data_IF_748419188117
#
_entry.id   IF_748419188117
#
_cell.length_a   1.000
_cell.length_b   1.000
_cell.length_c   1.000
_cell.angle_alpha   90.00
_cell.angle_beta   90.00
_cell.angle_gamma   90.00
#
_symmetry.space_group_name_H-M   'P 1'
#
loop_
_entity.id
_entity.type
_entity.pdbx_description
1 polymer ?
#
# COMPACT_ATOMS: atom_id res chain seq x y z
N UNK A 1 15.99 26.49 11.85
CA UNK A 1 16.88 25.85 10.10
C UNK A 1 15.38 25.45 9.60
N UNK A 2 14.75 25.84 8.43
CA UNK A 2 13.84 25.73 8.04
C UNK A 2 13.90 24.13 7.25
N UNK A 3 13.49 23.00 7.51
CA UNK A 3 14.12 21.75 6.58
C UNK A 3 13.01 21.87 5.78
N UNK A 4 12.93 22.37 4.39
CA UNK A 4 13.05 22.12 3.40
C UNK A 4 12.20 20.43 3.32
N UNK A 5 11.19 19.77 3.23
CA UNK A 5 11.02 17.98 2.69
C UNK A 5 11.50 17.91 1.84
N UNK A 6 12.41 16.86 1.20
CA UNK A 6 13.12 16.81 0.47
C UNK A 6 11.95 15.39 -0.48
N UNK A 7 11.14 15.82 -1.67
CA UNK A 7 10.56 14.92 -2.29
C UNK A 7 11.24 13.70 -2.28
N UNK A 8 9.90 12.37 -2.22
CA UNK A 8 10.19 10.87 -2.04
C UNK A 8 10.00 10.49 -3.35
N UNK A 9 10.83 9.44 -3.67
CA UNK A 9 9.78 8.54 -4.82
C UNK A 9 10.17 7.00 -4.90
N UNK A 10 8.25 6.42 -4.94
CA UNK A 10 8.42 5.07 -4.28
C UNK A 10 8.06 4.14 -5.31
N UNK A 11 9.34 3.26 -6.20
CA UNK A 11 9.32 2.73 -7.53
C UNK A 11 8.39 1.20 -6.93
N UNK A 12 7.12 0.82 -7.62
CA UNK A 12 6.16 0.35 -7.19
C UNK A 12 6.41 -0.94 -8.23
N UNK A 13 6.43 -2.37 -7.61
CA UNK A 13 6.17 -3.47 -8.82
C UNK A 13 4.36 -3.82 -8.39
N UNK A 14 4.21 -3.53 -9.25
CA UNK A 14 2.25 -4.48 -9.34
C UNK A 14 2.18 -5.43 -10.00
N UNK A 15 1.77 -6.58 -9.23
CA UNK A 15 1.26 -7.64 -9.74
C UNK A 15 0.08 -8.01 -9.32
N UNK A 16 -0.55 -8.53 -10.36
CA UNK A 16 -1.96 -8.97 -10.52
C UNK A 16 -2.03 -10.75 -10.95
N UNK A 17 -2.91 -11.07 -9.75
CA UNK A 17 -3.04 -12.49 -9.70
C UNK A 17 -3.58 -13.35 -10.56
N UNK A 18 -3.76 -14.20 -11.33
CA UNK A 18 -4.41 -14.86 -12.08
C UNK A 18 -6.57 -14.79 -11.96
N UNK A 19 -6.71 -14.42 -10.58
CA UNK A 19 -7.90 -14.10 -10.52
C UNK A 19 -8.55 -12.87 -11.05
N UNK A 20 -7.44 -11.77 -10.31
CA UNK A 20 -7.24 -10.31 -11.33
C UNK A 20 -7.66 -10.62 -13.40
N UNK A 21 -6.68 -11.47 -13.43
CA UNK A 21 -6.89 -11.20 -15.35
C UNK A 21 -7.83 -11.90 -15.83
N UNK A 22 -8.81 -12.89 -14.96
CA UNK A 22 -10.14 -13.57 -15.26
C UNK A 22 -11.19 -12.81 -15.46
N UNK A 23 -10.91 -12.03 -14.38
CA UNK A 23 -12.56 -10.96 -13.95
C UNK A 23 -12.22 -9.49 -14.95
N UNK A 24 -11.05 -9.12 -14.80
CA UNK A 24 -10.86 -7.78 -15.68
C UNK A 24 -10.38 -7.91 -16.93
N UNK A 25 -10.04 -8.86 -17.56
CA UNK A 25 -10.01 -9.50 -18.89
C UNK A 25 -9.07 -8.25 -19.67
N UNK A 26 -8.55 -7.80 -20.95
CA UNK A 26 -7.81 -6.85 -21.67
C UNK A 26 -7.82 -5.70 -20.80
N UNK A 27 -8.99 -5.00 -19.97
CA UNK A 27 -9.30 -3.87 -19.20
C UNK A 27 -7.79 -3.52 -18.37
N UNK A 28 -7.61 -5.00 -17.54
CA UNK A 28 -6.70 -5.37 -16.55
C UNK A 28 -5.36 -4.30 -16.38
N UNK A 29 -4.77 -3.58 -17.08
CA UNK A 29 -3.93 -3.03 -16.87
C UNK A 29 -4.19 -1.70 -16.69
N UNK A 30 -5.50 -1.16 -17.74
CA UNK A 30 -5.95 0.38 -17.49
C UNK A 30 -6.67 0.73 -15.85
N UNK A 31 -7.34 -0.35 -15.46
CA UNK A 31 -8.04 -0.67 -14.36
C UNK A 31 -6.50 -0.25 -13.22
N UNK A 32 -6.05 -0.96 -13.30
CA UNK A 32 -4.61 -1.25 -11.90
C UNK A 32 -4.06 0.21 -12.34
N UNK A 33 -3.81 0.63 -13.26
CA UNK A 33 -3.13 1.97 -13.08
C UNK A 33 -4.27 3.38 -13.27
N UNK A 34 -5.78 3.26 -13.07
CA UNK A 34 -6.44 4.06 -13.02
C UNK A 34 -6.85 4.05 -11.21
N UNK A 35 -6.91 3.16 -10.50
CA UNK A 35 -7.15 2.49 -8.71
C UNK A 35 -5.35 3.48 -8.51
N UNK A 36 -4.49 2.79 -9.09
CA UNK A 36 -3.36 3.18 -8.54
C UNK A 36 -2.81 4.72 -8.71
N UNK A 37 -3.30 5.30 -9.67
CA UNK A 37 -3.23 7.09 -9.70
C UNK A 37 -4.18 7.54 -8.70
N UNK A 38 -5.31 6.94 -8.39
CA UNK A 38 -5.91 7.39 -7.14
C UNK A 38 -5.53 7.25 -5.95
N UNK A 39 -4.66 6.09 -5.95
CA UNK A 39 -4.16 5.86 -4.24
C UNK A 39 -2.70 7.09 -4.27
N UNK A 40 -2.27 7.63 -5.38
CA UNK A 40 -1.31 8.10 -5.38
C UNK A 40 -1.97 10.09 -5.33
N UNK A 41 -2.99 10.08 -5.80
CA UNK A 41 -3.32 11.36 -5.33
C UNK A 41 -3.04 11.76 -3.63
N UNK A 42 -3.65 10.28 -3.15
CA UNK A 42 -4.25 10.46 -1.54
C UNK A 42 -2.46 10.84 -0.92
N UNK A 43 -1.39 10.05 -1.49
CA UNK A 43 0.24 10.19 -1.21
C UNK A 43 -0.03 11.87 -1.30
N UNK A 44 -0.40 12.89 -2.42
CA UNK A 44 -0.32 14.37 -2.89
C UNK A 44 -0.55 15.01 -1.75
N UNK A 45 -2.10 14.67 -1.33
CA UNK A 45 -2.95 15.36 -0.24
C UNK A 45 -1.82 15.92 0.82
N UNK A 46 -2.10 16.96 0.66
CA UNK A 46 -0.90 18.16 2.09
C UNK A 46 -0.99 17.62 3.25
N UNK A 47 -2.41 17.13 3.52
CA UNK A 47 -2.17 16.58 4.87
C UNK A 47 -1.38 15.37 5.54
N UNK A 48 -0.75 14.60 4.33
CA UNK A 48 0.27 13.69 4.98
C UNK A 48 1.32 14.58 5.12
N UNK A 49 1.91 15.57 5.03
CA UNK A 49 3.12 16.62 5.46
C UNK A 49 4.11 16.39 4.68
N UNK A 50 3.94 15.98 3.91
CA UNK A 50 5.46 15.30 3.28
C UNK A 50 5.51 14.85 1.50
N UNK A 51 6.12 15.09 0.84
CA UNK A 51 5.69 14.80 -0.68
C UNK A 51 6.06 13.22 -0.82
N UNK A 52 5.44 12.89 -0.96
CA UNK A 52 5.49 11.25 -1.25
C UNK A 52 4.95 11.16 -2.88
N UNK A 53 5.91 10.29 -3.98
CA UNK A 53 5.08 10.39 -4.66
C UNK A 53 5.33 8.77 -5.72
N UNK A 54 4.24 8.26 -5.97
CA UNK A 54 4.07 6.81 -6.08
C UNK A 54 4.32 6.41 -7.71
N UNK A 55 5.40 5.76 -8.07
CA UNK A 55 5.36 5.25 -9.15
C UNK A 55 5.23 4.21 -9.55
N UNK A 56 4.67 3.27 -10.55
CA UNK A 56 4.70 2.23 -11.13
C UNK A 56 5.59 2.20 -12.12
N UNK A 57 6.50 1.55 -11.75
CA UNK A 57 7.86 1.27 -12.58
C UNK A 57 7.49 -0.29 -13.26
N UNK A 58 6.93 -1.29 -12.89
CA UNK A 58 6.84 -2.59 -13.08
C UNK A 58 5.10 -2.85 -12.55
N UNK A 59 4.55 -3.53 -13.86
CA UNK A 59 3.52 -4.34 -13.83
C UNK A 59 3.69 -5.65 -14.31
N UNK A 60 3.13 -6.81 -13.37
CA UNK A 60 3.27 -8.06 -13.72
C UNK A 60 1.62 -8.41 -13.53
N UNK A 61 1.26 -9.05 -14.84
CA UNK A 61 -0.07 -9.65 -14.79
C UNK A 61 0.37 -11.35 -14.86
N UNK A 62 -0.22 -12.06 -13.42
CA UNK A 62 -0.04 -13.36 -13.62
C UNK A 62 -0.84 -14.35 -14.31
N UNK A 63 -1.15 -14.86 -15.16
CA UNK A 63 -2.07 -15.68 -16.06
C UNK A 63 -2.39 -17.05 -15.70
N UNK A 64 -3.05 -17.57 -16.30
CA UNK A 64 -3.00 -19.48 -16.14
C UNK A 64 -2.26 -20.05 -16.43
N UNK A 65 -1.30 -20.57 -15.63
CA UNK A 65 -0.44 -21.44 -15.45
C UNK A 65 1.00 -20.61 -15.80
N UNK A 66 1.09 -19.38 -15.29
CA UNK A 66 2.43 -18.55 -15.16
C UNK A 66 2.55 -18.65 -14.01
N UNK A 67 3.67 -19.20 -13.61
CA UNK A 67 4.86 -18.87 -12.05
C UNK A 67 4.62 -18.11 -11.23
N UNK A 68 3.75 -18.26 -9.98
CA UNK A 68 3.46 -16.96 -9.34
C UNK A 68 3.57 -17.17 -7.48
N UNK A 69 3.19 -16.41 -6.99
CA UNK A 69 3.48 -17.11 -5.48
C UNK A 69 1.94 -17.75 -5.16
N UNK A 70 2.36 -18.52 -4.30
CA UNK A 70 1.03 -19.25 -3.54
C UNK A 70 -0.30 -18.79 -3.33
N UNK A 71 -1.23 -18.66 -3.92
CA UNK A 71 -2.79 -17.59 -3.38
C UNK A 71 -2.94 -18.56 -2.52
N UNK A 72 -3.91 -18.00 -0.88
CA UNK A 72 -4.89 -18.34 -0.24
C UNK A 72 -5.89 -17.59 0.07
N UNK A 73 -7.16 -17.77 0.76
CA UNK A 73 -7.91 -17.37 1.76
C UNK A 73 -7.15 -16.50 3.00
N UNK A 74 -6.01 -16.66 3.52
CA UNK A 74 -5.39 -16.73 4.81
C UNK A 74 -4.59 -15.25 4.21
N UNK A 75 -4.81 -14.28 4.67
CA UNK A 75 -4.52 -12.92 4.44
C UNK A 75 -2.56 -12.82 4.67
N UNK A 76 -2.49 -13.42 5.97
CA UNK A 76 -1.06 -13.14 6.40
C UNK A 76 0.06 -14.04 5.82
N UNK A 77 -0.88 -15.34 5.26
CA UNK A 77 -0.12 -16.66 4.43
C UNK A 77 0.08 -16.13 3.17
N UNK A 78 -1.14 -15.12 2.78
CA UNK A 78 -0.78 -15.02 1.09
C UNK A 78 0.40 -13.84 1.17
N UNK A 79 0.15 -12.71 2.07
CA UNK A 79 1.35 -11.58 2.21
C UNK A 79 2.43 -12.31 2.43
N UNK A 80 3.00 -13.41 3.13
CA UNK A 80 4.49 -13.85 3.32
C UNK A 80 5.08 -14.84 2.20
N UNK A 81 3.97 -15.43 1.89
CA UNK A 81 4.19 -15.90 -0.03
C UNK A 81 4.67 -15.20 -1.19
N UNK A 82 3.95 -13.93 -0.86
CA UNK A 82 4.05 -12.75 -2.53
C UNK A 82 5.39 -11.86 -1.92
N UNK A 83 5.35 -11.43 -0.32
CA UNK A 83 6.61 -11.10 -0.41
C UNK A 83 8.06 -12.03 -0.43
N UNK A 84 8.17 -13.32 0.01
CA UNK A 84 9.24 -14.01 -0.28
C UNK A 84 9.35 -13.95 -2.17
N UNK A 85 8.34 -14.11 -3.03
CA UNK A 85 8.28 -14.56 -4.46
C UNK A 85 8.77 -13.18 -4.91
N UNK A 86 8.28 -11.67 -4.49
CA UNK A 86 8.51 -10.91 -5.29
C UNK A 86 10.45 -10.35 -4.74
N UNK A 87 10.98 -10.82 -4.51
CA UNK A 87 12.16 -10.84 -3.61
C UNK A 87 13.13 -11.19 -4.38
N UNK A 88 12.79 -12.37 -5.32
CA UNK A 88 12.82 -13.09 -6.60
C UNK A 88 13.30 -12.26 -8.00
N UNK A 89 12.15 -11.25 -8.04
CA UNK A 89 12.12 -10.43 -9.26
C UNK A 89 12.72 -9.09 -8.48
N UNK A 90 13.35 -8.84 -7.48
CA UNK A 90 13.82 -7.81 -7.37
C UNK A 90 15.65 -7.60 -8.08
N UNK A 91 16.15 -6.61 -7.61
CA UNK A 91 17.83 -6.42 -7.77
C UNK A 91 18.03 -5.48 -6.94
N UNK A 92 19.73 -5.58 -6.62
CA UNK A 92 20.38 -5.12 -5.44
C UNK A 92 20.79 -3.53 -6.02
N UNK A 93 20.71 -3.36 -7.41
CA UNK A 93 21.14 -2.27 -8.16
C UNK A 93 20.07 -1.20 -8.10
N UNK A 94 19.78 -0.41 -7.20
CA UNK A 94 19.16 0.90 -7.19
C UNK A 94 18.74 1.49 -8.62
N UNK A 95 20.00 2.17 -9.32
CA UNK A 95 19.40 2.72 -10.42
C UNK A 95 19.37 1.53 -11.34
N UNK A 96 18.93 0.34 -11.51
CA UNK A 96 18.71 -0.43 -12.60
C UNK A 96 16.99 -0.78 -12.68
N UNK A 97 16.15 -0.36 -14.03
CA UNK A 97 14.90 -0.53 -14.20
C UNK A 97 14.27 -1.43 -13.89
N UNK A 98 14.96 -2.32 -12.95
CA UNK A 98 13.95 -3.78 -12.68
C UNK A 98 14.11 -3.47 -10.98
N UNK A 99 14.62 -2.70 -10.19
CA UNK A 99 14.39 -2.11 -9.12
C UNK A 99 13.10 -1.90 -9.00
N UNK A 100 12.61 -1.82 -7.39
CA UNK A 100 11.40 -1.62 -6.97
C UNK A 100 11.77 -1.43 -5.52
N UNK A 101 11.37 -0.22 -4.88
CA UNK A 101 11.15 0.01 -3.84
C UNK A 101 10.36 -1.27 -2.87
N UNK A 102 9.33 -1.19 -3.64
CA UNK A 102 7.48 -2.11 -2.66
C UNK A 102 7.28 -2.51 -4.25
N UNK A 103 6.40 -3.63 -3.63
CA UNK A 103 5.73 -4.38 -3.73
C UNK A 103 4.27 -4.67 -3.63
N UNK A 104 3.22 -4.62 -4.39
CA UNK A 104 1.58 -5.45 -4.32
C UNK A 104 1.37 -6.09 -5.28
N UNK A 105 0.53 -6.75 -4.45
CA UNK A 105 -0.32 -8.09 -5.13
C UNK A 105 -1.84 -7.77 -5.02
N UNK A 106 -2.26 -7.36 -6.25
CA UNK A 106 -3.94 -7.38 -6.67
C UNK A 106 -4.38 -8.75 -6.29
N UNK A 107 -5.78 -9.09 -5.74
CA UNK A 107 -5.99 -10.60 -5.96
C UNK A 107 -7.56 -10.26 -5.73
N UNK A 108 -8.69 -11.02 -6.62
CA UNK A 108 -9.89 -11.08 -6.24
C UNK A 108 -10.24 -12.57 -5.70
N UNK A 109 -9.38 -12.72 -4.64
CA UNK A 109 -9.92 -13.92 -3.45
C UNK A 109 -10.07 -13.44 -2.53
N UNK A 110 -11.19 -13.87 -1.76
CA UNK A 110 -11.45 -13.17 -0.10
C UNK A 110 -10.61 -13.35 0.55
N UNK A 111 -9.99 -12.22 1.15
CA UNK A 111 -9.17 -12.06 2.08
C UNK A 111 -9.55 -12.45 3.97
N UNK A 112 -9.32 -13.25 4.14
CA UNK A 112 -9.64 -13.72 5.40
C UNK A 112 -8.61 -13.78 6.95
N UNK A 113 -8.76 -12.98 7.44
CA UNK A 113 -7.85 -12.63 8.85
C UNK A 113 -8.01 -13.57 9.97
N UNK A 114 -7.66 -13.53 10.96
CA UNK A 114 -8.20 -14.41 12.04
C UNK A 114 -8.65 -14.97 12.62
N UNK A 115 -10.12 -13.83 12.19
CA UNK A 115 -11.56 -14.06 12.87
C UNK A 115 -12.57 -13.87 11.92
N UNK A 116 -11.65 -12.99 10.91
CA UNK A 116 -13.15 -12.32 10.08
C UNK A 116 -13.05 -12.10 8.78
N UNK A 117 -13.38 -12.04 7.07
CA UNK A 117 -12.94 -12.06 6.28
C UNK A 117 -13.51 -10.66 5.54
N UNK A 118 -13.45 -9.46 7.02
CA UNK A 118 -13.86 -7.79 6.37
C UNK A 118 -12.14 -7.23 5.79
N UNK A 119 -11.31 -8.31 6.16
CA UNK A 119 -9.71 -7.81 5.37
C UNK A 119 -9.74 -7.42 3.97
N UNK A 120 -9.61 -5.98 3.29
CA UNK A 120 -8.92 -5.99 2.11
C UNK A 120 -8.12 -6.27 1.84
N UNK A 121 -7.17 -5.94 2.93
CA UNK A 121 -5.52 -6.10 2.62
C UNK A 121 -4.33 -6.26 3.82
N UNK A 122 -3.50 -6.63 3.83
CA UNK A 122 -2.37 -6.30 4.98
C UNK A 122 -0.85 -6.17 3.81
N UNK A 123 -0.19 -5.46 4.75
CA UNK A 123 1.43 -5.13 4.70
C UNK A 123 1.84 -5.17 6.26
N UNK A 124 2.88 -5.49 6.24
CA UNK A 124 4.46 -5.34 7.43
C UNK A 124 4.58 -4.07 7.45
N UNK A 125 4.60 -3.85 8.61
CA UNK A 125 4.48 -2.12 9.26
C UNK A 125 5.94 -1.71 8.84
N UNK A 126 6.22 -0.50 8.43
CA UNK A 126 7.62 0.09 7.94
C UNK A 126 8.62 -0.21 7.64
N UNK A 127 8.37 -0.78 6.85
CA UNK A 127 9.31 -2.02 5.53
C UNK A 127 9.46 -1.19 4.73
N UNK A 128 9.25 0.42 3.58
CA UNK A 128 9.65 0.76 2.38
C UNK A 128 10.78 0.35 1.80
N UNK A 129 11.92 0.61 2.44
CA UNK A 129 13.24 0.32 2.08
C UNK A 129 13.89 -1.20 2.45
N UNK A 130 13.10 -2.44 3.34
CA UNK A 130 13.59 -3.62 2.92
C UNK A 130 12.88 -4.31 2.21
N UNK A 131 13.79 -4.80 1.15
CA UNK A 131 13.40 -5.46 -0.18
C UNK A 131 12.97 -6.57 0.04
N UNK A 132 13.17 -7.75 1.29
CA UNK A 132 12.62 -8.56 1.70
C UNK A 132 10.99 -8.32 2.16
N UNK A 133 10.65 -7.63 2.97
CA UNK A 133 9.56 -7.31 3.22
C UNK A 133 8.63 -5.46 3.05
N UNK A 134 9.10 -5.00 2.11
CA UNK A 134 8.48 -4.22 1.96
C UNK A 134 7.85 -4.59 0.37
N UNK A 135 6.73 -5.34 1.37
CA UNK A 135 5.27 -5.91 0.09
C UNK A 135 3.69 -5.49 0.60
N UNK A 136 2.84 -5.09 0.16
CA UNK A 136 0.94 -5.29 0.10
C UNK A 136 0.43 -6.51 -0.68
N UNK A 137 -0.55 -7.32 0.24
CA UNK A 137 -1.51 -7.45 -0.82
C UNK A 137 -2.94 -6.53 -0.39
N UNK A 138 -3.45 -6.52 -1.93
CA UNK A 138 -5.20 -6.14 -1.78
C UNK A 138 -5.65 -6.85 -2.79
N UNK A 139 -7.24 -7.55 -1.73
CA UNK A 139 -8.25 -7.75 -2.72
C UNK A 139 -9.22 -6.40 -2.82
N UNK A 140 -9.26 -6.76 -4.17
CA UNK A 140 -10.19 -6.26 -5.20
C UNK A 140 -11.24 -6.04 -4.97
N UNK A 141 -11.50 -5.07 -4.37
CA UNK A 141 -13.41 -4.96 -5.03
C UNK A 141 -13.74 -4.04 -5.29
N UNK A 142 -13.25 -3.42 -6.44
CA UNK A 142 -13.62 -1.83 -7.24
C UNK A 142 -12.76 -0.88 -6.88
N UNK A 143 -13.19 0.15 -7.78
CA UNK A 143 -12.34 1.57 -8.05
C UNK A 143 -12.14 1.72 -6.04
N UNK A 144 -12.81 1.42 -5.36
CA UNK A 144 -12.47 1.80 -3.92
C UNK A 144 -11.07 1.14 -3.66
N UNK A 145 -10.89 0.46 -3.90
CA UNK A 145 -9.30 -0.45 -3.50
C UNK A 145 -8.42 0.13 -3.94
N UNK A 146 -8.35 1.70 -4.41
CA UNK A 146 -7.79 2.90 -4.25
C UNK A 146 -7.47 3.21 -2.60
N UNK A 147 -8.58 3.22 -2.26
CA UNK A 147 -8.30 3.66 -0.68
C UNK A 147 -7.13 2.16 0.05
N UNK A 148 -7.53 1.43 -0.12
CA UNK A 148 -7.07 -0.30 0.32
C UNK A 148 -5.19 0.16 -0.09
N UNK A 149 -5.20 0.07 -1.05
CA UNK A 149 -3.44 0.48 -1.79
C UNK A 149 -3.18 1.83 -0.37
N UNK A 150 -3.89 2.71 -0.76
CA UNK A 150 -3.34 3.78 0.06
C UNK A 150 -3.23 3.62 1.31
N UNK A 151 -3.70 2.72 2.31
CA UNK A 151 -3.98 2.11 3.34
C UNK A 151 -2.64 0.96 4.01
N UNK A 152 -2.21 0.30 2.99
CA UNK A 152 -1.89 -0.69 3.29
C UNK A 152 -0.02 -0.40 2.92
N UNK A 153 -0.21 0.76 1.91
CA UNK A 153 0.99 1.47 1.60
C UNK A 153 1.14 2.68 2.77
N UNK A 154 -0.06 2.89 3.46
CA UNK A 154 0.43 3.53 5.21
C UNK A 154 0.60 2.79 6.24
N UNK A 155 1.04 1.61 6.31
CA UNK A 155 1.47 0.99 7.01
C UNK A 155 3.06 0.57 6.41
N UNK A 156 3.34 0.64 5.20
CA UNK A 156 4.79 0.11 4.81
C UNK A 156 5.20 1.21 5.15
N UNK A 157 4.82 2.81 4.95
CA UNK A 157 5.13 3.74 5.39
C UNK A 157 5.38 3.91 7.06
N UNK A 158 5.09 2.80 7.87
CA UNK A 158 5.15 2.80 9.48
C UNK A 158 4.01 3.30 10.03
N UNK A 159 2.97 3.61 9.45
CA UNK A 159 1.81 4.62 10.09
C UNK A 159 0.71 3.57 11.02
N UNK A 160 0.27 4.01 11.57
CA UNK A 160 -0.80 3.07 12.42
C UNK A 160 -1.93 2.99 12.32
N UNK A 161 -3.02 2.05 12.90
CA UNK A 161 -4.55 2.77 12.69
C UNK A 161 -4.77 3.90 13.38
N UNK A 162 -5.65 4.78 12.97
CA UNK A 162 -5.88 6.12 14.14
C UNK A 162 -6.76 5.74 15.18
N UNK A 163 -7.39 4.32 15.39
CA UNK A 163 -7.76 4.48 16.49
C UNK A 163 -6.66 3.62 17.95
N UNK A 164 -5.39 3.25 17.49
CA UNK A 164 -4.53 2.79 18.01
C UNK A 164 -4.25 3.68 19.29
N UNK A 165 -3.35 3.04 20.46
CA UNK A 165 -3.41 3.68 21.63
C UNK A 165 -2.13 5.24 21.38
N UNK A 166 -1.14 5.09 20.62
CA UNK A 166 -0.41 6.13 19.99
C UNK A 166 -1.10 7.61 19.75
N UNK A 167 -2.07 7.32 18.62
CA UNK A 167 -3.00 8.18 17.70
C UNK A 167 -4.01 8.74 18.11
N UNK A 168 -4.68 7.99 19.40
CA UNK A 168 -5.59 8.66 20.27
C UNK A 168 -5.11 10.00 20.69
N UNK A 169 -4.01 10.52 21.02
CA UNK A 169 -3.74 11.98 21.52
C UNK A 169 -3.51 12.73 20.30
N UNK A 170 -2.47 12.12 19.39
CA UNK A 170 -2.23 13.00 18.23
C UNK A 170 -3.72 13.31 17.32
N UNK A 171 -5.05 12.85 17.38
CA UNK A 171 -5.81 12.59 16.54
C UNK A 171 -6.97 13.09 17.77
N UNK A 172 -6.81 13.71 19.23
CA UNK A 172 -7.63 14.04 20.30
C UNK A 172 -8.20 15.24 19.72
N UNK A 173 -7.83 16.28 18.87
CA UNK A 173 -8.22 17.67 18.32
C UNK A 173 -8.93 17.53 16.86
N UNK A 174 -8.83 16.02 16.57
CA UNK A 174 -9.08 16.26 14.65
C UNK A 174 -10.58 15.37 15.24
N UNK A 175 -11.87 16.16 15.02
CA UNK A 175 -12.88 15.11 15.14
C UNK A 175 -13.25 14.82 13.66
N UNK A 176 -12.40 14.34 12.57
CA UNK A 176 -12.57 13.50 11.66
C UNK A 176 -12.27 11.91 11.69
N UNK A 177 -13.65 10.74 12.12
CA UNK A 177 -12.75 9.56 11.96
C UNK A 177 -12.62 9.00 10.49
N UNK A 178 -12.84 9.62 9.47
CA UNK A 178 -12.83 9.30 8.06
C UNK A 178 -11.77 9.37 7.27
N UNK A 179 -10.84 8.65 7.67
CA UNK A 179 -9.52 8.77 7.38
C UNK A 179 -8.89 7.75 6.79
N UNK A 180 -7.57 7.74 5.88
CA UNK A 180 -7.02 6.56 5.33
C UNK A 180 -6.88 5.55 6.07
N UNK A 181 -6.07 5.93 7.45
CA UNK A 181 -5.64 4.67 8.45
C UNK A 181 -6.87 4.50 9.25
N UNK A 182 -8.17 4.67 8.79
CA UNK A 182 -9.20 4.10 9.90
C UNK A 182 -9.39 3.15 9.44
N UNK A 183 -9.04 1.64 11.13
CA UNK A 183 -9.31 0.39 11.12
C UNK A 183 -10.27 -0.18 9.81
N UNK A 184 -11.44 0.71 9.58
CA UNK A 184 -12.53 0.46 8.81
C UNK A 184 -12.60 1.32 7.55
N UNK A 185 -13.01 0.84 6.60
CA UNK A 185 -12.81 1.25 5.52
C UNK A 185 -14.31 2.23 5.51
N UNK A 186 -13.95 3.68 5.13
CA UNK A 186 -15.46 4.46 5.24
C UNK A 186 -15.14 5.60 4.55
N UNK A 187 -16.04 6.11 3.95
CA UNK A 187 -16.03 7.09 2.66
C UNK A 187 -14.67 8.32 3.00
N UNK A 188 -13.87 8.74 2.63
CA UNK A 188 -13.29 9.57 2.91
C UNK A 188 -13.52 10.71 3.07
N UNK A 189 -13.07 12.14 3.57
CA UNK A 189 -13.28 13.53 3.68
C UNK A 189 -12.51 14.16 2.95
N UNK A 190 -12.78 14.25 1.53
CA UNK A 190 -12.02 14.82 0.53
C UNK A 190 -10.69 16.10 1.47
N UNK A 191 -11.40 16.67 2.44
CA UNK A 191 -10.63 18.03 3.16
C UNK A 191 -9.24 17.46 3.94
N UNK A 192 -9.29 16.07 3.99
CA UNK A 192 -8.51 15.60 5.06
C UNK A 192 -7.89 14.36 4.89
N UNK A 193 -7.75 13.83 4.15
CA UNK A 193 -7.06 12.32 4.17
C UNK A 193 -6.31 11.75 4.68
N UNK A 194 -5.40 12.09 5.28
CA UNK A 194 -4.13 11.95 6.40
C UNK A 194 -4.84 12.21 7.74
N UNK A 195 -4.47 11.72 8.60
CA UNK A 195 -4.98 11.95 10.32
C UNK A 195 -3.86 12.75 10.57
N UNK A 196 -3.75 13.33 11.63
CA UNK A 196 -2.05 14.09 12.28
C UNK A 196 -1.29 12.90 12.68
N UNK A 197 -1.99 11.77 13.23
CA UNK A 197 -1.25 10.44 13.64
C UNK A 197 -0.54 10.23 12.41
N UNK A 198 -1.44 9.65 11.36
CA UNK A 198 -0.29 9.37 10.03
C UNK A 198 0.92 9.93 9.29
N UNK A 199 0.56 11.49 9.43
CA UNK A 199 1.42 12.33 9.11
C UNK A 199 2.51 12.37 9.91
N UNK A 200 2.31 12.28 11.56
CA UNK A 200 3.79 12.22 12.46
C UNK A 200 4.63 11.14 12.14
N UNK A 201 3.72 10.11 12.01
CA UNK A 201 4.31 8.33 11.98
C UNK A 201 5.53 8.56 10.77
N UNK A 202 5.03 8.98 9.32
CA UNK A 202 5.98 8.73 8.29
C UNK A 202 6.85 9.81 8.45
N UNK A 203 6.51 11.36 8.73
CA UNK A 203 7.81 12.13 9.15
C UNK A 203 8.91 11.82 9.73
N UNK A 204 8.37 11.42 11.08
CA UNK A 204 9.47 10.55 12.11
C UNK A 204 10.16 9.70 11.56
N UNK A 205 9.30 8.69 10.69
CA UNK A 205 10.35 7.72 9.79
C UNK A 205 11.35 8.09 8.37
N UNK A 206 10.50 8.75 7.94
CA UNK A 206 11.72 9.49 7.01
C UNK A 206 12.73 10.21 7.75
N UNK A 207 12.43 11.10 8.80
CA UNK A 207 13.64 11.70 9.69
C UNK A 207 14.38 11.46 10.10
N UNK A 208 14.13 9.93 10.34
CA UNK A 208 15.22 8.82 11.09
C UNK A 208 15.88 8.60 9.72
N UNK A 209 15.95 8.46 8.77
CA UNK A 209 16.55 7.94 7.51
C UNK A 209 15.94 6.62 6.88
N UNK A 210 14.68 6.46 6.92
CA UNK A 210 13.87 5.15 6.40
C UNK A 210 13.68 4.87 5.14
N UNK A 211 13.56 6.47 4.55
CA UNK A 211 13.42 6.56 2.85
C UNK A 211 13.97 7.91 2.47
#
# INVERSE_FOLDING_TARGET
QRFASVPRYVEMLVVADESMAQFHGAGLRRYLLTVLAAAARSFRHGSLGNPVELRVTRLVVLGQGTPGPPITSNAAQMLRNFCQWQKGLNVPDEDSPLHFDTAILFTRQDLCGAATCDTLGMADVGTICDPARSCAIVEDDGLQSAFTVAHELGHVFNMLHDNSQPCRELNSRSGGTRRVMAPVLSSLEPGQMWSPCSARFITDFLDNGHG
#
